data_IF_613257113118
#
_entry.id   IF_613257113118
#
_cell.length_a   1.000
_cell.length_b   1.000
_cell.length_c   1.000
_cell.angle_alpha   90.00
_cell.angle_beta   90.00
_cell.angle_gamma   90.00
#
_symmetry.space_group_name_H-M   'P 1'
#
loop_
_entity.id
_entity.type
_entity.pdbx_description
1 polymer ?
#
# COMPACT_ATOMS: atom_id res chain seq x y z
N UNK A 1 -2.21 5.28 12.01
CA UNK A 1 -1.22 6.06 10.80
C UNK A 1 -0.03 6.83 11.56
N UNK A 2 1.28 6.99 10.65
CA UNK A 2 1.92 7.67 12.08
C UNK A 2 2.02 9.25 11.62
N UNK A 3 2.28 9.70 12.91
CA UNK A 3 2.47 11.14 13.07
C UNK A 3 3.00 11.93 11.26
N UNK A 4 4.30 11.16 11.47
CA UNK A 4 4.87 11.76 9.68
C UNK A 4 3.51 11.70 8.29
N UNK A 5 2.90 10.61 8.34
CA UNK A 5 1.99 10.66 7.35
C UNK A 5 0.86 11.59 7.59
N UNK A 6 0.32 11.71 8.71
CA UNK A 6 -0.37 12.61 8.83
C UNK A 6 -0.18 14.19 8.91
N UNK A 7 1.34 14.28 8.80
CA UNK A 7 2.03 15.70 8.55
C UNK A 7 1.64 16.09 6.92
N UNK A 8 1.46 15.07 6.30
CA UNK A 8 1.36 15.16 4.85
C UNK A 8 0.23 15.58 4.11
N UNK A 9 -0.85 15.41 5.23
CA UNK A 9 -2.34 15.67 4.58
C UNK A 9 -3.07 17.08 4.82
N UNK A 10 -2.80 17.97 4.81
CA UNK A 10 -3.18 19.53 4.72
C UNK A 10 -2.36 19.66 2.83
N UNK A 11 -0.86 19.09 2.59
CA UNK A 11 -0.45 19.45 1.23
C UNK A 11 -1.43 18.61 0.12
N UNK A 12 -2.23 16.89 0.42
CA UNK A 12 -2.76 16.61 -0.31
C UNK A 12 -3.98 16.88 -0.37
N UNK A 13 -4.70 17.66 0.83
CA UNK A 13 -6.11 18.32 0.48
C UNK A 13 -5.92 19.51 -0.44
N UNK A 14 -5.04 20.37 -0.34
CA UNK A 14 -5.04 21.07 -1.35
C UNK A 14 -4.72 20.83 -2.95
N UNK A 15 -3.36 19.64 -3.04
CA UNK A 15 -3.60 19.15 -4.53
C UNK A 15 -4.49 18.50 -4.98
N UNK A 16 -5.94 17.64 -4.33
CA UNK A 16 -6.73 17.37 -4.81
C UNK A 16 -7.65 18.67 -4.91
N UNK A 17 -7.33 20.21 -4.84
CA UNK A 17 -8.29 20.99 -4.77
C UNK A 17 -9.17 21.52 -3.56
N UNK A 18 -8.69 21.21 -2.74
CA UNK A 18 -9.69 21.41 -1.35
C UNK A 18 -11.16 20.87 -1.25
N UNK A 19 -11.60 21.21 -0.32
CA UNK A 19 -12.99 20.48 0.02
C UNK A 19 -13.39 19.23 0.61
N UNK A 20 -12.08 18.86 0.69
CA UNK A 20 -11.87 16.59 1.40
C UNK A 20 -11.22 17.00 2.39
N UNK A 21 -11.94 15.80 3.60
CA UNK A 21 -10.66 15.97 4.72
C UNK A 21 -9.61 15.59 4.55
N UNK A 22 -8.55 15.72 5.62
CA UNK A 22 -7.54 15.29 5.68
C UNK A 22 -7.35 13.50 5.94
N UNK A 23 -8.46 12.95 5.79
CA UNK A 23 -8.07 11.29 6.12
C UNK A 23 -8.50 11.03 4.49
N UNK A 24 -9.98 12.02 3.78
CA UNK A 24 -10.22 11.02 2.39
C UNK A 24 -8.75 11.72 1.75
N UNK A 25 -7.70 12.71 1.77
CA UNK A 25 -7.51 13.49 1.25
C UNK A 25 -6.34 11.77 1.46
N UNK A 26 -5.61 11.79 2.28
CA UNK A 26 -4.65 10.26 2.62
C UNK A 26 -4.90 8.92 1.82
N UNK A 27 -6.09 8.91 2.10
CA UNK A 27 -7.03 6.99 1.42
C UNK A 27 -6.92 7.35 0.07
N UNK A 28 -7.34 8.75 -0.40
CA UNK A 28 -7.21 9.05 -1.78
C UNK A 28 -5.49 8.49 -2.51
N UNK A 29 -4.58 9.28 -1.81
CA UNK A 29 -3.42 9.47 -2.00
C UNK A 29 -2.76 8.07 -2.03
N UNK A 30 -3.21 7.18 -1.21
CA UNK A 30 -3.08 5.49 -1.35
C UNK A 30 -3.51 5.16 -2.37
N UNK A 31 -5.03 4.96 -2.70
CA UNK A 31 -5.49 4.70 -3.48
C UNK A 31 -4.64 5.05 -4.70
N UNK A 32 -4.56 6.37 -5.32
CA UNK A 32 -4.19 6.65 -6.28
C UNK A 32 -2.63 5.98 -6.90
N UNK A 33 -1.88 5.71 -5.44
CA UNK A 33 -0.80 5.13 -6.17
C UNK A 33 -0.82 3.79 -6.42
N UNK A 34 -1.89 3.15 -6.26
CA UNK A 34 -2.24 1.70 -6.17
C UNK A 34 -3.12 0.94 -7.38
N UNK A 35 -2.46 0.18 -8.58
CA UNK A 35 -2.82 0.23 -9.55
C UNK A 35 -4.44 -0.67 -9.24
N UNK A 36 -4.48 -1.76 -8.31
CA UNK A 36 -5.62 -2.59 -7.14
C UNK A 36 -6.60 -1.58 -6.94
N UNK A 37 -6.47 -0.13 -6.41
CA UNK A 37 -7.48 0.67 -5.86
C UNK A 37 -8.27 0.15 -4.58
N UNK A 38 -7.14 -0.37 -4.26
CA UNK A 38 -7.46 -0.99 -2.65
C UNK A 38 -6.31 -1.28 -1.57
N UNK A 39 -6.88 -1.03 -0.54
CA UNK A 39 -5.78 -1.47 0.51
C UNK A 39 -5.25 -3.45 0.36
N UNK A 40 -4.56 -3.34 0.36
CA UNK A 40 -3.98 -4.80 0.86
C UNK A 40 -4.26 -5.26 2.24
N UNK A 41 -4.58 -6.73 2.57
CA UNK A 41 -5.38 -7.22 3.89
C UNK A 41 -4.27 -7.34 4.70
N UNK A 42 -4.35 -7.67 6.13
CA UNK A 42 -3.08 -8.48 6.60
C UNK A 42 -3.09 -9.66 6.35
N UNK A 43 -4.18 -10.28 5.62
CA UNK A 43 -4.44 -11.87 5.82
C UNK A 43 -3.91 -12.13 4.48
N UNK A 44 -3.52 -11.44 3.81
CA UNK A 44 -2.93 -11.22 2.25
C UNK A 44 -1.30 -11.47 2.25
N UNK A 45 -1.03 -10.52 3.55
CA UNK A 45 0.43 -10.99 3.46
C UNK A 45 0.62 -11.98 4.13
N UNK A 46 -0.16 -12.64 5.31
CA UNK A 46 -0.22 -13.69 5.77
C UNK A 46 -0.20 -15.05 4.36
N UNK A 47 -0.83 -14.95 3.96
CA UNK A 47 -1.10 -15.94 2.99
C UNK A 47 0.09 -15.99 2.28
N UNK A 48 1.25 -15.15 1.43
CA UNK A 48 2.12 -15.11 1.36
C UNK A 48 3.53 -15.59 1.64
N UNK A 49 3.18 -15.24 3.57
CA UNK A 49 4.73 -15.67 4.40
C UNK A 49 4.05 -17.35 4.08
N UNK A 50 2.79 -17.50 4.05
CA UNK A 50 2.54 -19.27 4.57
C UNK A 50 2.91 -19.86 3.18
N UNK A 51 2.99 -19.32 1.78
CA UNK A 51 3.04 -20.16 0.54
C UNK A 51 4.83 -19.53 0.51
N UNK A 52 5.44 -19.05 0.89
CA UNK A 52 7.14 -18.19 1.20
C UNK A 52 7.84 -19.96 2.34
N UNK A 53 7.06 -19.99 2.58
CA UNK A 53 7.41 -21.15 4.13
C UNK A 53 6.69 -22.47 3.58
N UNK A 54 6.20 -22.72 2.17
CA UNK A 54 5.74 -23.89 1.85
C UNK A 54 6.75 -24.78 1.01
N UNK A 55 6.62 -26.15 0.58
CA UNK A 55 7.46 -26.74 -0.12
C UNK A 55 7.49 -26.35 -2.24
N UNK A 56 6.67 -25.38 -2.48
CA UNK A 56 6.42 -24.82 -3.46
C UNK A 56 7.37 -23.47 -3.65
N UNK A 57 7.52 -23.07 -2.79
CA UNK A 57 8.71 -21.91 -2.54
C UNK A 57 10.07 -22.02 -2.86
N UNK A 58 10.29 -23.71 -2.39
CA UNK A 58 11.40 -24.07 -2.19
C UNK A 58 12.99 -23.36 -3.06
N UNK A 59 12.97 -22.49 -4.23
CA UNK A 59 13.64 -22.36 -5.06
C UNK A 59 13.70 -20.66 -5.08
N UNK A 60 12.36 -19.97 -4.33
CA UNK A 60 12.23 -18.46 -3.96
C UNK A 60 13.59 -18.40 -2.86
N UNK A 61 14.72 -17.82 -3.10
CA UNK A 61 15.12 -17.40 -2.25
C UNK A 61 16.89 -15.66 -2.72
N UNK A 62 16.44 -14.78 -1.75
CA UNK A 62 17.44 -13.64 -1.86
C UNK A 62 16.84 -12.81 -3.12
N UNK A 63 15.30 -12.76 -2.98
CA UNK A 63 14.60 -12.02 -3.80
C UNK A 63 13.57 -11.01 -2.94
N UNK A 64 13.24 -10.04 -3.22
CA UNK A 64 12.51 -9.02 -3.07
C UNK A 64 11.23 -9.72 -3.59
N UNK A 65 9.78 -9.22 -2.76
CA UNK A 65 8.60 -10.41 -3.53
C UNK A 65 7.53 -9.25 -2.90
N UNK A 66 7.02 -8.36 -4.05
CA UNK A 66 6.34 -7.29 -3.65
C UNK A 66 5.03 -7.43 -3.73
N UNK A 67 4.05 -6.98 -2.38
CA UNK A 67 2.90 -7.51 -2.39
C UNK A 67 2.23 -5.81 -1.71
N UNK A 68 2.39 -5.00 -2.77
CA UNK A 68 1.92 -3.50 -2.44
C UNK A 68 0.65 -3.38 -3.43
N UNK A 69 -0.35 -3.85 -4.20
CA UNK A 69 -1.11 -3.12 -4.84
C UNK A 69 -0.77 -2.74 -6.08
N UNK A 70 0.44 -3.06 -6.28
CA UNK A 70 1.08 -2.86 -8.27
C UNK A 70 1.50 -0.95 -7.96
N UNK A 71 1.87 -0.67 -6.27
CA UNK A 71 2.87 0.56 -6.15
C UNK A 71 3.98 0.81 -6.76
N UNK A 72 4.65 -0.10 -7.02
CA UNK A 72 6.53 -0.51 -7.53
C UNK A 72 6.15 -0.81 -8.83
N UNK A 73 5.17 -0.55 -9.84
CA UNK A 73 4.84 -0.61 -11.19
C UNK A 73 5.38 0.26 -12.24
N UNK A 74 5.34 1.21 -11.84
CA UNK A 74 5.19 2.61 -12.11
C UNK A 74 6.28 3.56 -12.20
#
# INVERSE_FOLDING_TARGET
>A
MTDLVRGQAPALVQSYGGGISEDEALERAFLDAMPSKRFIEPSEVGALCAFLCSDFAISITGAPISIDGGWAAH
#
